data_IF_193516774759
#
_entry.id   IF_193516774759
#
_cell.length_a   1.000
_cell.length_b   1.000
_cell.length_c   1.000
_cell.angle_alpha   90.00
_cell.angle_beta   90.00
_cell.angle_gamma   90.00
#
_symmetry.space_group_name_H-M   'P 1'
#
loop_
_entity.id
_entity.type
_entity.pdbx_description
1 polymer ?
#
# COMPACT_ATOMS: atom_id res chain seq x y z
N UNK A 1 18.15 -1.84 44.24
CA UNK A 1 18.27 -2.60 42.75
C UNK A 1 18.92 -1.69 42.07
N UNK A 2 19.49 -2.64 40.93
CA UNK A 2 20.73 -1.79 40.36
C UNK A 2 20.25 -1.25 38.94
N UNK A 3 20.09 0.23 38.53
CA UNK A 3 18.93 0.87 37.72
C UNK A 3 20.15 0.33 35.97
N UNK A 4 19.56 0.56 35.56
CA UNK A 4 20.19 0.69 33.96
C UNK A 4 19.50 2.25 33.02
N UNK A 5 19.74 2.24 32.36
CA UNK A 5 19.70 3.87 31.27
C UNK A 5 18.79 3.69 30.08
N UNK A 6 17.91 3.89 29.65
CA UNK A 6 16.91 3.13 28.24
C UNK A 6 17.88 3.92 27.62
N UNK A 7 18.20 2.85 26.52
CA UNK A 7 18.58 2.94 25.01
C UNK A 7 17.45 4.11 23.97
N UNK A 8 18.53 4.54 23.23
CA UNK A 8 17.91 5.75 21.99
C UNK A 8 17.08 4.53 21.10
N UNK A 9 15.98 4.18 20.75
CA UNK A 9 15.51 3.43 19.95
C UNK A 9 14.50 3.82 19.09
N UNK A 10 13.76 5.23 19.30
CA UNK A 10 12.97 6.07 18.70
C UNK A 10 13.86 5.83 17.49
N UNK A 11 12.91 5.90 15.78
CA UNK A 11 13.11 6.14 14.70
C UNK A 11 14.03 5.02 14.11
N UNK A 12 14.46 4.24 14.80
CA UNK A 12 14.97 2.76 14.62
C UNK A 12 13.69 1.36 14.02
N UNK A 13 14.80 0.09 13.56
CA UNK A 13 13.31 -1.01 13.25
C UNK A 13 12.94 -1.50 14.91
N UNK A 14 11.87 -1.64 14.77
CA UNK A 14 11.10 -2.88 15.92
C UNK A 14 12.68 -3.57 16.44
N UNK A 15 13.32 -4.31 15.74
CA UNK A 15 14.14 -5.75 16.13
C UNK A 15 15.41 -4.48 16.40
N UNK A 16 15.31 -3.63 15.98
CA UNK A 16 16.94 -3.54 16.08
C UNK A 16 16.63 -2.86 18.16
N UNK A 17 15.19 -1.86 17.99
CA UNK A 17 15.03 -1.44 19.50
C UNK A 17 14.61 -2.45 20.64
N UNK A 18 14.38 -4.02 20.20
CA UNK A 18 14.10 -4.89 20.93
C UNK A 18 15.04 -5.74 21.28
N UNK A 19 16.09 -5.88 20.21
CA UNK A 19 17.82 -6.38 21.05
C UNK A 19 18.13 -5.03 21.73
N UNK A 20 17.95 -4.00 21.66
CA UNK A 20 18.89 -2.96 22.18
C UNK A 20 18.45 -2.28 23.63
N UNK A 21 16.99 -2.96 24.07
CA UNK A 21 15.70 -3.07 25.26
C UNK A 21 16.88 -4.42 26.11
N UNK A 22 16.42 -5.75 25.40
CA UNK A 22 16.46 -6.78 26.05
C UNK A 22 18.30 -6.71 26.55
N UNK A 23 19.05 -6.26 25.99
CA UNK A 23 20.57 -6.08 26.30
C UNK A 23 20.99 -4.85 27.68
N UNK A 24 19.80 -4.37 27.58
CA UNK A 24 19.87 -3.09 28.94
C UNK A 24 19.12 -3.52 29.89
N UNK A 25 18.79 -5.46 29.83
CA UNK A 25 18.18 -5.46 31.13
C UNK A 25 16.42 -4.54 30.69
N UNK A 26 15.88 -4.48 30.02
CA UNK A 26 14.15 -3.83 29.74
C UNK A 26 13.81 -4.43 29.28
N UNK A 27 12.26 -4.34 29.22
CA UNK A 27 11.15 -4.98 28.59
C UNK A 27 10.60 -4.30 27.96
N UNK A 28 10.39 -4.10 25.96
CA UNK A 28 10.01 -4.09 25.56
C UNK A 28 8.38 -4.04 25.35
N UNK A 29 7.30 -3.28 25.55
CA UNK A 29 6.03 -3.06 25.30
C UNK A 29 5.10 -2.22 24.11
N UNK A 30 4.81 -3.07 23.50
CA UNK A 30 4.64 -2.53 21.83
C UNK A 30 3.26 -2.04 21.79
N UNK A 31 3.16 -1.11 21.44
CA UNK A 31 2.10 -0.47 20.92
C UNK A 31 1.57 -0.06 19.39
N UNK A 32 0.97 -0.86 18.29
CA UNK A 32 0.74 -0.68 17.45
C UNK A 32 0.10 1.01 16.66
N UNK A 33 0.71 1.96 15.60
CA UNK A 33 0.30 3.02 15.65
C UNK A 33 0.22 3.07 13.99
N UNK A 34 -0.91 3.40 13.33
CA UNK A 34 -0.80 3.71 12.16
C UNK A 34 -0.30 4.71 11.52
N UNK A 35 0.64 4.73 10.80
CA UNK A 35 1.84 6.00 10.22
C UNK A 35 1.94 5.41 8.68
N UNK A 36 2.43 6.60 8.13
CA UNK A 36 2.71 6.78 6.65
C UNK A 36 4.40 6.37 6.88
N UNK A 37 5.22 6.14 8.02
CA UNK A 37 6.08 5.70 8.03
C UNK A 37 6.34 3.93 7.57
N UNK A 38 7.64 3.76 7.62
CA UNK A 38 7.51 2.23 6.81
C UNK A 38 7.34 1.23 7.86
N UNK A 39 6.70 0.56 7.85
CA UNK A 39 6.18 -0.51 8.91
C UNK A 39 7.39 -1.00 9.91
N UNK A 40 7.18 -1.73 11.45
CA UNK A 40 7.95 -2.05 12.07
C UNK A 40 8.75 -0.85 12.34
N UNK A 41 8.57 0.39 12.20
CA UNK A 41 9.35 1.62 12.39
C UNK A 41 9.23 1.97 13.92
N UNK A 42 9.93 2.16 15.09
CA UNK A 42 9.61 2.52 16.22
C UNK A 42 9.39 4.31 16.27
N UNK A 43 8.53 4.37 16.14
CA UNK A 43 7.58 6.06 16.27
C UNK A 43 8.18 6.96 17.67
N UNK A 44 7.92 6.20 18.54
CA UNK A 44 8.18 6.65 19.67
C UNK A 44 8.30 5.65 21.02
N UNK A 45 8.74 6.12 22.09
CA UNK A 45 9.57 5.37 23.15
C UNK A 45 9.19 6.07 24.45
N UNK A 46 8.66 5.08 25.29
CA UNK A 46 8.64 5.80 26.83
C UNK A 46 8.99 4.98 27.93
N UNK A 47 9.47 5.13 28.79
CA UNK A 47 10.70 6.50 29.27
C UNK A 47 11.29 6.88 27.89
N UNK A 48 11.70 7.93 28.03
CA UNK A 48 12.66 8.79 26.96
C UNK A 48 14.05 7.69 26.78
N UNK A 49 14.44 8.08 26.00
CA UNK A 49 15.96 7.70 25.80
C UNK A 49 16.69 8.89 27.17
N UNK A 50 18.25 7.47 27.73
CA UNK A 50 18.61 8.45 28.89
C UNK A 50 18.59 8.49 30.16
N UNK A 51 16.95 8.22 30.64
CA UNK A 51 16.30 7.76 31.60
C UNK A 51 16.75 6.43 32.15
N UNK A 52 17.35 7.05 33.47
CA UNK A 52 17.44 5.64 34.49
C UNK A 52 16.69 5.16 35.17
N UNK A 53 16.10 4.08 34.89
CA UNK A 53 14.65 3.02 35.36
C UNK A 53 15.82 1.89 36.05
N UNK A 54 14.87 0.66 36.98
CA UNK A 54 15.20 -0.31 37.62
C UNK A 54 15.11 -1.34 36.57
N UNK A 55 16.10 -2.25 36.63
CA UNK A 55 15.95 -3.42 35.70
C UNK A 55 14.53 -3.91 34.76
N UNK A 56 14.32 -5.05 34.12
CA UNK A 56 13.19 -5.42 33.76
C UNK A 56 11.77 -4.36 33.34
N UNK A 57 12.58 -3.21 33.66
CA UNK A 57 10.96 -1.84 34.02
C UNK A 57 10.56 -2.40 32.53
N UNK A 58 9.14 -1.80 31.91
CA UNK A 58 8.74 -1.37 30.76
C UNK A 58 9.04 -0.34 30.06
N UNK A 59 9.01 -0.93 28.63
CA UNK A 59 9.73 0.28 27.89
C UNK A 59 8.78 0.14 26.84
N UNK A 60 7.49 0.93 26.82
CA UNK A 60 6.41 1.12 25.93
C UNK A 60 6.53 1.73 24.20
N UNK A 61 6.72 0.92 23.03
CA UNK A 61 7.13 1.61 21.87
C UNK A 61 5.73 1.47 21.28
N UNK A 62 5.62 2.36 20.50
CA UNK A 62 4.81 3.09 19.22
C UNK A 62 5.69 2.49 18.01
N UNK A 63 5.07 1.45 17.49
CA UNK A 63 5.31 1.38 16.21
C UNK A 63 4.60 1.20 15.10
N UNK A 64 4.80 2.15 14.24
CA UNK A 64 4.54 1.96 12.72
C UNK A 64 3.52 0.64 12.44
N UNK A 65 2.62 0.60 11.83
CA UNK A 65 2.00 -0.11 11.13
C UNK A 65 1.47 0.36 9.80
N UNK A 66 1.22 -0.32 8.57
CA UNK A 66 0.31 0.57 7.73
C UNK A 66 -0.87 0.98 7.83
N UNK A 67 -1.61 2.16 7.81
CA UNK A 67 -3.04 2.36 7.71
C UNK A 67 -3.72 1.31 6.99
N UNK A 68 -5.05 0.99 7.63
CA UNK A 68 -5.84 -0.17 7.15
C UNK A 68 -5.97 0.34 6.15
N UNK A 69 -6.68 -0.80 5.52
CA UNK A 69 -7.13 -0.46 4.07
C UNK A 69 -8.89 0.29 4.07
N UNK A 70 -9.18 1.08 3.74
CA UNK A 70 -10.18 1.56 3.99
C UNK A 70 -11.79 1.04 2.89
N UNK A 71 -11.34 -0.18 2.25
CA UNK A 71 -12.53 -0.82 1.80
C UNK A 71 -13.63 -1.73 3.01
N UNK A 72 -14.64 -1.64 1.89
CA UNK A 72 -15.50 -2.78 2.59
C UNK A 72 -14.93 -4.47 2.57
N UNK A 73 -15.19 -5.24 3.08
CA UNK A 73 -15.17 -6.87 3.24
C UNK A 73 -15.75 -6.82 1.93
N UNK A 74 -14.95 -7.92 0.85
CA UNK A 74 -15.31 -8.24 -0.08
C UNK A 74 -14.86 -7.16 -0.99
N UNK A 75 -14.30 -5.92 -1.03
CA UNK A 75 -14.00 -5.57 -1.57
C UNK A 75 -12.02 -5.04 -1.64
N UNK A 76 -11.38 -4.60 -2.45
CA UNK A 76 -10.02 -4.37 -2.49
C UNK A 76 -9.90 -3.30 -3.58
N UNK A 77 -8.50 -2.49 -3.29
CA UNK A 77 -8.25 -1.55 -3.98
C UNK A 77 -7.77 -1.87 -5.71
N UNK A 78 -8.11 -1.21 -6.91
CA UNK A 78 -8.39 -1.81 -7.81
C UNK A 78 -6.79 -1.51 -8.76
N UNK A 79 -5.61 -0.21 -7.96
CA UNK A 79 -4.16 0.04 -8.45
C UNK A 79 -4.39 -0.35 -9.89
N UNK A 80 -5.02 0.63 -10.79
CA UNK A 80 -4.88 0.68 -12.31
C UNK A 80 -3.17 1.45 -12.44
N UNK A 81 -3.05 2.31 -11.53
CA UNK A 81 -1.46 3.03 -11.03
C UNK A 81 -1.57 2.90 -9.42
N UNK A 82 -0.10 3.28 -8.73
CA UNK A 82 -0.15 3.03 -7.44
C UNK A 82 -1.20 3.67 -6.16
N UNK A 83 -1.51 5.01 -7.01
CA UNK A 83 -2.69 6.35 -6.19
C UNK A 83 -4.24 5.53 -6.47
N UNK A 84 -4.33 4.42 -7.52
CA UNK A 84 -5.56 4.60 -7.91
C UNK A 84 -6.78 3.53 -6.64
N UNK A 85 -6.92 4.31 -5.57
CA UNK A 85 -7.86 3.45 -4.52
C UNK A 85 -8.84 3.07 -4.78
N UNK A 86 -9.35 3.05 -6.04
CA UNK A 86 -11.18 2.74 -6.24
C UNK A 86 -11.47 1.34 -5.57
N UNK A 87 -12.24 1.01 -4.69
CA UNK A 87 -12.84 -0.15 -4.19
C UNK A 87 -13.44 -0.68 -4.74
N UNK A 88 -13.17 -1.70 -5.58
CA UNK A 88 -13.69 -2.94 -6.45
C UNK A 88 -13.87 -4.40 -6.10
N UNK A 89 -14.59 -5.34 -6.86
CA UNK A 89 -14.55 -6.60 -6.00
C UNK A 89 -12.97 -7.18 -6.15
N UNK A 90 -12.46 -7.87 -5.96
CA UNK A 90 -11.58 -9.26 -6.05
C UNK A 90 -11.51 -9.28 -7.69
N UNK A 91 -12.63 -9.60 -7.93
CA UNK A 91 -12.21 -10.44 -9.56
C UNK A 91 -11.80 -9.09 -10.82
N UNK A 92 -12.13 -8.23 -10.32
CA UNK A 92 -12.14 -6.64 -11.19
C UNK A 92 -10.33 -6.11 -10.85
N UNK A 93 -9.69 -6.22 -9.55
CA UNK A 93 -8.68 -5.86 -9.13
C UNK A 93 -7.73 -6.98 -9.53
N UNK A 94 -8.01 -8.30 -9.81
CA UNK A 94 -7.57 -9.13 -10.73
C UNK A 94 -7.30 -9.19 -12.07
N UNK A 95 -8.07 -8.47 -12.93
CA UNK A 95 -8.41 -7.88 -14.25
C UNK A 95 -7.23 -6.99 -14.44
N UNK A 96 -7.68 -6.01 -13.66
CA UNK A 96 -6.43 -4.82 -13.66
C UNK A 96 -4.68 -5.35 -13.54
N UNK A 97 -4.36 -6.36 -12.98
CA UNK A 97 -3.45 -7.09 -12.73
C UNK A 97 -2.81 -7.15 -14.52
N UNK A 98 -3.95 -8.49 -14.91
CA UNK A 98 -3.48 -8.52 -16.61
C UNK A 98 -3.86 -7.66 -17.22
N UNK A 99 -4.58 -6.77 -17.27
CA UNK A 99 -4.53 -5.55 -18.19
C UNK A 99 -3.44 -4.71 -18.49
N UNK A 100 -2.82 -4.57 -17.13
CA UNK A 100 -1.14 -3.80 -17.09
C UNK A 100 -0.19 -4.63 -16.81
N UNK A 101 -0.56 -6.47 -17.34
CA UNK A 101 0.89 -6.70 -17.76
C UNK A 101 1.22 -6.57 -19.03
N UNK A 102 2.79 -6.48 -19.67
CA UNK A 102 3.87 -6.23 -20.91
C UNK A 102 2.75 -6.73 -21.94
N UNK A 103 2.23 -8.05 -21.58
CA UNK A 103 1.72 -9.00 -22.73
C UNK A 103 0.06 -8.29 -23.43
N UNK A 104 -0.18 -7.16 -22.69
CA UNK A 104 -1.30 -6.65 -23.05
C UNK A 104 -0.81 -5.43 -24.42
N UNK A 105 0.40 -5.11 -24.38
CA UNK A 105 0.97 -4.17 -25.73
C UNK A 105 0.90 -4.84 -26.60
N UNK A 106 0.37 -6.47 -26.84
CA UNK A 106 0.28 -6.97 -28.34
C UNK A 106 -1.57 -7.08 -28.69
N UNK A 107 -1.90 -6.45 -27.79
CA UNK A 107 -3.53 -5.66 -27.93
C UNK A 107 -3.46 -4.52 -29.01
N UNK A 108 -1.87 -4.13 -29.08
CA UNK A 108 -1.71 -2.42 -30.20
C UNK A 108 -1.17 -3.43 -31.62
N UNK A 109 -2.07 -1.92 -32.34
CA UNK A 109 -1.19 -1.90 -33.37
C UNK A 109 0.44 -1.92 -33.79
N UNK A 110 0.84 -2.89 -34.55
CA UNK A 110 2.15 -2.84 -34.94
C UNK A 110 2.30 -1.78 -35.43
N UNK A 111 3.81 -0.94 -35.12
CA UNK A 111 4.14 -0.03 -35.38
C UNK A 111 5.73 -0.49 -36.48
N UNK A 112 5.83 0.11 -37.58
CA UNK A 112 5.02 1.14 -38.29
C UNK A 112 4.14 0.11 -39.53
N UNK A 113 3.11 0.63 -40.09
CA UNK A 113 2.38 2.53 -39.20
C UNK A 113 1.63 2.10 -38.49
N UNK A 114 1.37 2.44 -37.07
CA UNK A 114 1.13 2.04 -35.93
C UNK A 114 -0.53 3.35 -35.78
N UNK A 115 -1.43 2.95 -36.88
CA UNK A 115 -2.51 3.59 -37.15
C UNK A 115 -2.77 5.21 -36.08
N UNK A 116 -4.00 5.63 -36.09
CA UNK A 116 -4.10 6.82 -36.19
C UNK A 116 -3.55 7.65 -34.85
N UNK A 117 -3.35 7.08 -33.77
CA UNK A 117 -2.78 7.10 -32.82
C UNK A 117 -0.88 6.42 -32.29
N UNK A 118 -0.54 6.00 -33.37
CA UNK A 118 0.70 6.05 -33.29
C UNK A 118 0.71 4.83 -32.07
N UNK A 119 1.95 4.30 -31.49
CA UNK A 119 1.80 3.29 -30.43
C UNK A 119 0.73 2.75 -29.75
N UNK A 120 -0.06 3.93 -29.36
CA UNK A 120 -1.43 3.77 -28.35
C UNK A 120 -2.08 3.01 -28.90
N UNK A 121 -2.45 2.94 -30.43
CA UNK A 121 -3.07 2.59 -31.41
C UNK A 121 -4.14 0.99 -30.92
N UNK A 122 -4.94 0.88 -30.48
CA UNK A 122 -5.58 -0.37 -30.36
C UNK A 122 -5.94 -1.42 -31.38
N UNK A 123 -5.33 -2.65 -31.11
CA UNK A 123 -6.36 -3.50 -32.74
C UNK A 123 -7.39 -3.94 -32.47
N UNK A 124 -8.17 -4.02 -33.90
CA UNK A 124 -9.42 -3.96 -33.40
C UNK A 124 -10.02 -5.04 -32.67
N UNK A 125 -11.48 -4.46 -32.03
CA UNK A 125 -11.80 -5.25 -30.78
C UNK A 125 -11.13 -5.06 -29.12
N UNK A 126 -10.42 -3.84 -29.54
CA UNK A 126 -9.69 -3.48 -28.46
C UNK A 126 -10.28 -2.40 -28.36
N UNK A 127 -10.20 -1.50 -26.89
CA UNK A 127 -10.24 0.06 -26.95
C UNK A 127 -9.36 0.33 -25.52
N UNK A 128 -9.42 1.85 -25.29
CA UNK A 128 -8.62 1.93 -24.71
C UNK A 128 -9.43 1.76 -23.07
N UNK A 129 -8.64 1.58 -21.75
CA UNK A 129 -9.81 1.49 -20.74
C UNK A 129 -10.53 3.07 -20.13
N UNK A 130 -9.68 3.64 -20.14
CA UNK A 130 -9.77 5.24 -19.83
C UNK A 130 -10.36 5.29 -18.20
N UNK A 131 -9.43 3.92 -17.31
CA UNK A 131 -9.85 4.40 -15.98
C UNK A 131 -9.35 6.07 -15.53
N UNK A 132 -8.46 6.38 -15.53
CA UNK A 132 -8.40 7.83 -15.66
C UNK A 132 -7.34 8.67 -16.60
N UNK A 133 -7.84 10.07 -16.92
CA UNK A 133 -7.05 10.67 -17.58
C UNK A 133 -6.22 10.20 -18.16
N UNK A 134 -5.47 9.84 -19.59
CA UNK A 134 -4.10 9.24 -20.03
C UNK A 134 -4.25 7.68 -19.83
N UNK A 135 -5.34 6.85 -19.19
CA UNK A 135 -4.90 5.15 -19.40
C UNK A 135 -5.14 5.02 -20.31
N UNK A 136 -4.27 4.84 -21.45
CA UNK A 136 -4.18 4.29 -22.57
C UNK A 136 -4.27 2.50 -23.27
N UNK A 137 -4.18 2.01 -21.96
CA UNK A 137 -4.57 0.63 -21.84
C UNK A 137 -5.14 -0.07 -22.98
N UNK A 138 -4.94 -1.17 -23.63
CA UNK A 138 -6.14 -1.59 -24.65
C UNK A 138 -6.17 -3.10 -23.97
N UNK A 139 -7.97 -2.87 -23.73
CA UNK A 139 -8.80 -3.82 -23.35
C UNK A 139 -9.65 -4.32 -24.21
N UNK A 140 -11.02 -5.35 -23.01
CA UNK A 140 -11.84 -5.27 -24.41
C UNK A 140 -13.09 -4.53 -23.77
N UNK A 141 -14.36 -4.66 -24.80
CA UNK A 141 -15.38 -3.46 -24.51
C UNK A 141 -15.96 -3.80 -23.20
N UNK A 142 -16.01 -4.85 -22.57
CA UNK A 142 -16.58 -4.80 -21.07
C UNK A 142 -15.53 -4.41 -20.11
N UNK A 143 -14.62 -4.76 -20.21
CA UNK A 143 -13.42 -3.93 -18.82
C UNK A 143 -13.77 -2.47 -19.14
N UNK A 144 -13.70 -1.63 -21.04
CA UNK A 144 -14.28 -0.56 -21.01
C UNK A 144 -15.74 0.06 -20.04
N UNK A 145 -16.67 -0.93 -20.45
CA UNK A 145 -17.62 -0.08 -20.18
C UNK A 145 -17.83 -0.38 -18.38
N UNK A 146 -17.19 -1.55 -17.81
CA UNK A 146 -17.43 -1.68 -16.21
C UNK A 146 -16.17 -0.38 -15.51
N UNK A 147 -15.18 0.02 -15.85
CA UNK A 147 -14.42 0.81 -15.27
C UNK A 147 -15.22 2.15 -14.79
N UNK A 148 -16.10 2.91 -15.65
CA UNK A 148 -16.59 4.21 -15.13
C UNK A 148 -17.63 3.44 -14.38
N UNK A 149 -17.89 2.43 -14.08
CA UNK A 149 -19.33 2.30 -13.16
C UNK A 149 -18.34 2.10 -11.56
N UNK A 150 -17.25 1.37 -11.45
CA UNK A 150 -16.66 1.50 -10.86
C UNK A 150 -16.01 2.78 -10.38
N UNK A 151 -15.87 3.59 -10.75
CA UNK A 151 -14.97 5.09 -10.50
C UNK A 151 -16.31 6.06 -10.05
N UNK A 152 -17.70 5.55 -10.63
CA UNK A 152 -18.82 6.11 -9.59
C UNK A 152 -19.43 5.56 -8.30
N UNK A 153 -19.14 4.13 -8.42
CA UNK A 153 -19.43 3.49 -6.98
C UNK A 153 -18.04 3.80 -6.10
N UNK A 154 -17.31 3.94 -6.67
CA UNK A 154 -16.20 4.25 -5.56
C UNK A 154 -16.23 4.48 -4.04
N UNK A 155 -16.91 5.51 -3.81
CA UNK A 155 -17.20 6.04 -2.25
C UNK A 155 -18.45 5.29 -1.63
N UNK A 156 -19.04 4.28 -2.52
CA UNK A 156 -19.87 3.34 -1.66
C UNK A 156 -19.54 2.33 -1.18
N UNK A 157 -18.43 1.34 -1.81
CA UNK A 157 -17.52 0.22 -1.15
C UNK A 157 -16.39 0.80 -0.48
N UNK A 158 -16.24 1.97 0.45
CA UNK A 158 -15.37 2.42 1.14
C UNK A 158 -16.05 1.86 2.84
N UNK A 159 -15.08 1.58 3.73
CA UNK A 159 -15.44 1.17 4.70
C UNK A 159 -15.21 2.45 5.86
N UNK A 160 -16.30 3.11 6.57
CA UNK A 160 -16.45 4.55 7.06
C UNK A 160 -15.43 4.76 8.48
#
# INVERSE_FOLDING_TARGET
>A
MQGTEVPQVADGTLSQAVELLEKADLQPKIQTVESDRIPDTALTQDPSAGTNVERESLVSLGVAIEPADDYLPGYEYRLVVPDDEVCVTPESAAQVLVDNEEITQLRRKPNPPGGPYGINTCLQGFVWRDAYNGDQICVTGETRSRTPQENAEADSHRAP
#
